data_IF_705632367870
#
_entry.id   IF_705632367870
#
_cell.length_a   1.000
_cell.length_b   1.000
_cell.length_c   1.000
_cell.angle_alpha   90.00
_cell.angle_beta   90.00
_cell.angle_gamma   90.00
#
_symmetry.space_group_name_H-M   'P 1'
#
loop_
_entity.id
_entity.type
_entity.pdbx_description
1 polymer ?
#
# COMPACT_ATOMS: atom_id res chain seq x y z
N UNK A 1 0.89 -23.20 7.25
CA UNK A 1 -0.61 -23.20 6.60
C UNK A 1 -1.49 -22.03 6.31
N UNK A 2 -1.22 -22.20 4.68
CA UNK A 2 -1.86 -21.16 3.85
C UNK A 2 -3.63 -21.19 4.57
N UNK A 3 -4.63 -20.44 4.90
CA UNK A 3 -6.00 -20.36 5.37
C UNK A 3 -6.93 -20.07 3.60
N UNK A 4 -7.46 -21.04 3.50
CA UNK A 4 -8.39 -20.61 1.79
C UNK A 4 -9.15 -19.82 2.11
N UNK A 5 -9.48 -18.43 2.81
CA UNK A 5 -9.87 -17.31 2.93
C UNK A 5 -9.16 -16.67 2.75
N UNK A 6 -7.41 -16.73 2.71
CA UNK A 6 -7.17 -15.24 2.50
C UNK A 6 -6.80 -14.26 1.29
N UNK A 7 -7.85 -13.47 1.03
CA UNK A 7 -7.54 -12.96 -0.40
C UNK A 7 -6.29 -12.75 -0.44
N UNK A 8 -5.30 -12.76 -1.63
CA UNK A 8 -4.20 -12.55 -2.57
C UNK A 8 -4.09 -11.40 -3.03
N UNK A 9 -5.38 -11.08 -3.05
CA UNK A 9 -5.40 -10.16 -4.42
C UNK A 9 -4.79 -8.73 -4.44
N UNK A 10 -4.89 -7.36 -2.86
CA UNK A 10 -4.92 -6.49 -3.22
C UNK A 10 -4.89 -6.08 -1.56
N UNK A 11 -3.86 -5.48 -0.98
CA UNK A 11 -3.54 -4.35 0.10
C UNK A 11 -3.96 -2.63 -0.31
N UNK A 12 -5.23 -2.19 0.40
CA UNK A 12 -5.89 -1.16 0.39
C UNK A 12 -5.80 -0.25 1.54
N UNK A 13 -5.51 0.76 1.87
CA UNK A 13 -5.62 1.83 3.23
C UNK A 13 -7.08 2.56 2.62
N UNK A 14 -7.77 2.51 3.55
CA UNK A 14 -9.00 3.37 3.79
C UNK A 14 -8.70 4.47 4.35
N UNK A 15 -9.30 5.22 4.21
CA UNK A 15 -9.19 6.80 5.05
C UNK A 15 -8.10 7.27 5.49
N UNK A 16 -7.56 7.67 6.73
CA UNK A 16 -6.70 8.40 7.13
C UNK A 16 -5.71 7.84 8.10
N UNK A 17 -6.60 6.66 9.02
CA UNK A 17 -5.90 5.98 9.70
C UNK A 17 -4.92 4.55 9.33
N UNK A 18 -3.93 5.30 9.76
CA UNK A 18 -2.72 4.41 8.98
C UNK A 18 -1.89 4.73 7.71
N UNK A 19 -2.48 5.68 7.11
CA UNK A 19 -2.04 6.28 5.66
C UNK A 19 -0.34 7.25 6.27
N UNK A 20 0.53 6.96 5.49
CA UNK A 20 1.52 7.89 5.91
C UNK A 20 1.40 8.86 4.81
N UNK A 21 1.36 8.77 3.80
CA UNK A 21 0.94 9.49 2.67
C UNK A 21 -0.09 10.56 2.49
N UNK A 22 -0.71 10.50 1.26
CA UNK A 22 -1.94 11.55 1.22
C UNK A 22 -2.98 10.84 0.68
N UNK A 23 -4.27 11.29 0.91
CA UNK A 23 -5.60 10.19 1.00
C UNK A 23 -6.25 11.08 -0.05
N UNK A 24 -6.79 10.46 -1.24
CA UNK A 24 -7.25 11.08 -2.26
C UNK A 24 -8.62 9.95 -3.12
N UNK A 25 -9.05 11.07 -3.04
CA UNK A 25 -11.02 10.02 -3.32
C UNK A 25 -11.05 8.96 -1.56
N UNK A 26 -10.45 9.10 -0.77
CA UNK A 26 -10.59 7.94 0.33
C UNK A 26 -9.85 7.02 0.73
N UNK A 27 -9.15 6.57 -0.58
CA UNK A 27 -7.80 5.66 -0.63
C UNK A 27 -6.26 6.02 -0.46
N UNK A 28 -5.56 5.61 0.33
CA UNK A 28 -4.16 6.03 0.59
C UNK A 28 -3.35 5.84 -0.67
N UNK A 29 -2.97 7.31 -1.08
CA UNK A 29 -1.73 6.88 -1.74
C UNK A 29 -0.44 6.89 -0.93
N UNK A 30 0.11 5.36 -0.96
CA UNK A 30 1.38 5.00 -0.13
C UNK A 30 2.49 5.95 -0.47
N UNK A 31 3.22 5.88 0.43
CA UNK A 31 4.61 6.76 0.73
C UNK A 31 5.78 5.58 1.05
N UNK A 32 7.14 6.46 0.65
CA UNK A 32 8.06 5.73 0.86
C UNK A 32 7.86 4.77 2.49
N UNK A 33 7.28 5.49 3.67
CA UNK A 33 6.84 5.28 4.67
C UNK A 33 5.99 4.19 5.02
N UNK A 34 5.45 3.88 4.10
CA UNK A 34 4.35 2.91 3.96
C UNK A 34 5.18 1.84 3.55
N UNK A 35 5.89 1.73 3.13
CA UNK A 35 6.26 0.56 2.89
C UNK A 35 7.14 -0.49 3.11
N UNK A 36 7.46 -0.53 4.07
CA UNK A 36 7.82 -1.44 5.86
C UNK A 36 6.59 -2.13 6.07
N UNK A 37 5.16 -1.56 5.86
CA UNK A 37 4.03 -2.65 6.34
C UNK A 37 3.79 -3.49 5.44
N UNK A 38 4.37 -3.08 3.71
CA UNK A 38 3.82 -4.13 2.95
C UNK A 38 4.86 -5.38 2.92
N UNK A 39 6.04 -5.64 3.69
CA UNK A 39 6.84 -6.52 3.94
C UNK A 39 6.18 -7.80 4.50
N UNK A 40 5.10 -7.61 5.18
CA UNK A 40 4.49 -8.49 6.43
C UNK A 40 3.61 -8.91 5.60
N UNK A 41 2.74 -8.41 4.76
CA UNK A 41 1.17 -8.55 3.37
C UNK A 41 1.61 -9.95 3.03
N UNK A 42 0.06 -10.41 2.72
CA UNK A 42 0.29 -11.66 1.91
C UNK A 42 -0.36 -11.11 0.12
N UNK A 43 -1.13 -10.41 0.50
CA UNK A 43 -1.52 -9.06 -0.67
C UNK A 43 -0.41 -9.23 -1.95
N UNK A 44 -0.53 -10.23 -3.25
CA UNK A 44 0.43 -9.89 -4.41
C UNK A 44 0.92 -8.01 -4.56
N UNK A 45 -0.20 -7.31 -4.52
CA UNK A 45 -0.24 -5.67 -5.24
C UNK A 45 -0.74 -4.69 -4.20
N UNK A 46 -0.02 -4.08 -3.92
CA UNK A 46 -0.81 -2.69 -3.38
C UNK A 46 -1.39 -1.24 -3.88
N UNK A 47 -2.34 -0.74 -3.43
CA UNK A 47 -3.53 0.25 -3.75
C UNK A 47 -3.45 1.45 -2.71
N UNK A 48 -2.60 2.57 -3.35
CA UNK A 48 -2.63 3.34 -4.89
C UNK A 48 -0.43 3.78 -4.20
N UNK A 49 -0.22 3.99 -5.37
CA UNK A 49 1.01 4.48 -5.59
C UNK A 49 0.69 5.61 -6.67
N UNK A 50 1.35 6.78 -6.74
CA UNK A 50 1.68 7.94 -7.29
C UNK A 50 2.71 8.58 -7.55
N UNK A 51 2.97 8.70 -8.46
CA UNK A 51 4.95 8.95 -8.88
C UNK A 51 4.86 10.56 -8.56
N UNK A 52 3.82 11.17 -8.91
CA UNK A 52 3.86 12.64 -8.66
C UNK A 52 3.83 13.06 -7.13
N UNK A 53 3.65 12.19 -6.60
CA UNK A 53 2.89 12.45 -4.72
C UNK A 53 4.58 11.76 -4.59
N UNK A 54 4.76 10.52 -4.28
CA UNK A 54 6.46 9.79 -4.24
C UNK A 54 6.74 9.19 -4.78
N UNK A 55 7.93 9.45 -6.01
CA UNK A 55 8.86 8.91 -6.68
C UNK A 55 9.48 7.70 -5.57
N UNK A 56 9.76 8.18 -4.92
CA UNK A 56 10.96 7.40 -4.24
C UNK A 56 10.15 5.72 -3.51
N UNK A 57 9.09 5.82 -3.36
CA UNK A 57 8.29 4.86 -2.78
C UNK A 57 8.04 3.66 -4.19
N UNK A 58 7.66 4.13 -5.12
CA UNK A 58 8.07 3.55 -6.43
C UNK A 58 9.41 2.94 -6.69
N UNK A 59 10.73 3.85 -6.40
CA UNK A 59 12.02 3.38 -6.64
C UNK A 59 12.37 2.38 -5.61
N UNK A 60 11.89 2.40 -4.64
CA UNK A 60 12.22 1.67 -3.68
C UNK A 60 11.50 -0.02 -3.79
N UNK A 61 10.81 0.13 -4.89
CA UNK A 61 9.27 -1.21 -5.03
C UNK A 61 10.28 -2.11 -6.44
N UNK A 62 11.06 -1.08 -7.16
CA UNK A 62 11.62 -1.83 -8.38
C UNK A 62 12.14 -2.68 -8.21
#
# INVERSE_FOLDING_TARGET
KTDPTQWTARYVIWGKRGCQGIIVHGICILSTADLPTLYNRHELFANKFQLKTDPIAYQCLE
#
